data_IF_199247907850
#
_entry.id   IF_199247907850
#
_cell.length_a   1.000
_cell.length_b   1.000
_cell.length_c   1.000
_cell.angle_alpha   90.00
_cell.angle_beta   90.00
_cell.angle_gamma   90.00
#
_symmetry.space_group_name_H-M   'P 1'
#
loop_
_entity.id
_entity.type
_entity.pdbx_description
1 polymer ?
#
# COMPACT_ATOMS: atom_id res chain seq x y z
N UNK A 1 56.59 24.72 -51.85
CA UNK A 1 55.77 25.51 -50.70
C UNK A 1 54.77 24.40 -50.45
N UNK A 2 55.11 24.05 -49.48
CA UNK A 2 54.05 22.49 -49.21
C UNK A 2 53.02 23.34 -48.40
N UNK A 3 51.56 22.45 -48.99
CA UNK A 3 50.52 22.92 -49.19
C UNK A 3 49.61 22.43 -47.44
N UNK A 4 49.49 22.91 -46.18
CA UNK A 4 49.08 21.87 -45.49
C UNK A 4 47.35 21.73 -45.77
N UNK A 5 47.52 20.32 -45.58
CA UNK A 5 46.08 19.77 -45.70
C UNK A 5 45.42 19.93 -43.99
N UNK A 6 44.33 20.55 -44.05
CA UNK A 6 43.50 20.87 -42.63
C UNK A 6 42.87 19.41 -42.56
N UNK A 7 43.23 19.27 -41.71
CA UNK A 7 42.42 17.55 -40.39
C UNK A 7 41.07 18.24 -40.87
N UNK A 8 39.57 17.36 -40.75
CA UNK A 8 38.70 18.18 -40.56
C UNK A 8 38.82 17.47 -38.95
N UNK A 9 38.42 18.43 -37.96
CA UNK A 9 37.81 18.24 -36.48
C UNK A 9 36.71 16.94 -36.35
N UNK A 10 37.36 15.99 -36.22
CA UNK A 10 36.02 14.75 -36.24
C UNK A 10 35.95 14.51 -34.63
N UNK A 11 35.12 15.46 -33.71
CA UNK A 11 34.33 15.12 -32.27
C UNK A 11 33.96 13.94 -32.14
N UNK A 12 34.25 13.09 -31.49
CA UNK A 12 33.86 11.62 -31.40
C UNK A 12 32.31 11.79 -31.46
N UNK A 13 31.70 11.38 -32.57
CA UNK A 13 30.28 10.94 -31.72
C UNK A 13 29.86 10.16 -30.87
N UNK A 14 29.03 10.74 -29.56
CA UNK A 14 28.57 9.73 -28.32
C UNK A 14 27.67 8.57 -29.08
N UNK A 15 28.36 7.61 -29.44
CA UNK A 15 27.40 6.57 -30.16
C UNK A 15 26.50 5.64 -29.21
N UNK A 16 26.87 6.24 -27.99
CA UNK A 16 26.16 5.83 -26.80
C UNK A 16 24.90 7.08 -26.60
N UNK A 17 24.96 8.17 -26.75
CA UNK A 17 23.94 9.13 -26.46
C UNK A 17 22.82 8.96 -27.83
N UNK A 18 23.77 8.94 -28.65
CA UNK A 18 22.42 8.85 -30.29
C UNK A 18 22.08 7.08 -30.36
N UNK A 19 22.58 6.43 -29.96
CA UNK A 19 21.67 4.99 -29.75
C UNK A 19 20.40 4.90 -28.40
N UNK A 20 21.00 6.09 -27.25
CA UNK A 20 20.35 6.25 -26.35
C UNK A 20 18.81 7.06 -26.79
N UNK A 21 18.90 8.32 -27.92
CA UNK A 21 17.86 8.82 -28.48
C UNK A 21 17.14 7.80 -29.38
N UNK A 22 17.97 7.26 -30.33
CA UNK A 22 17.09 6.52 -31.08
C UNK A 22 16.07 5.63 -30.79
N UNK A 23 16.38 5.05 -29.49
CA UNK A 23 15.67 3.82 -28.50
C UNK A 23 14.34 4.37 -27.88
N UNK A 24 14.80 5.84 -27.00
CA UNK A 24 14.23 6.73 -26.82
C UNK A 24 12.80 7.23 -27.80
N UNK A 25 12.81 7.42 -29.17
CA UNK A 25 12.19 8.28 -29.98
C UNK A 25 11.77 6.71 -30.54
N UNK A 26 12.02 5.60 -30.61
CA UNK A 26 11.52 4.57 -30.85
C UNK A 26 10.34 3.79 -29.72
N UNK A 27 10.72 3.84 -28.55
CA UNK A 27 10.19 3.84 -27.42
C UNK A 27 8.51 4.84 -27.37
N UNK A 28 9.13 5.92 -27.86
CA UNK A 28 8.07 6.87 -27.71
C UNK A 28 7.20 6.77 -28.98
N UNK A 29 7.50 6.77 -30.40
CA UNK A 29 6.63 6.18 -31.27
C UNK A 29 6.18 5.13 -31.50
N UNK A 30 6.31 3.86 -30.66
CA UNK A 30 5.90 2.37 -30.65
C UNK A 30 4.83 2.49 -29.32
N UNK A 31 5.31 2.85 -28.33
CA UNK A 31 4.41 3.14 -27.01
C UNK A 31 3.46 4.30 -26.64
N UNK A 32 2.50 4.39 -27.18
CA UNK A 32 1.86 5.88 -26.43
C UNK A 32 1.62 5.82 -25.31
N UNK A 33 2.48 6.03 -24.35
CA UNK A 33 2.12 6.43 -22.99
C UNK A 33 1.40 7.18 -22.65
N UNK A 34 0.21 6.97 -23.05
CA UNK A 34 -1.12 7.72 -22.69
C UNK A 34 -0.94 7.78 -20.85
N UNK A 35 -0.87 9.03 -20.45
CA UNK A 35 -0.95 8.90 -18.90
C UNK A 35 -2.40 8.28 -18.48
N UNK A 36 -2.05 7.26 -18.26
CA UNK A 36 -3.17 6.72 -17.69
C UNK A 36 -3.55 7.48 -16.04
N UNK A 37 -4.11 8.50 -16.26
CA UNK A 37 -4.28 9.24 -14.68
C UNK A 37 -4.88 8.13 -13.97
N UNK A 38 -4.37 8.24 -12.51
CA UNK A 38 -5.59 7.47 -11.53
C UNK A 38 -6.76 7.33 -11.91
N UNK A 39 -6.96 6.11 -11.72
CA UNK A 39 -8.77 5.47 -12.36
C UNK A 39 -9.75 6.31 -11.11
N UNK A 40 -10.64 7.23 -12.07
CA UNK A 40 -11.10 8.01 -11.38
C UNK A 40 -12.26 6.83 -10.93
N UNK A 41 -12.16 6.66 -9.19
CA UNK A 41 -13.20 5.73 -8.29
C UNK A 41 -14.16 6.38 -7.95
N UNK A 42 -15.74 5.63 -8.18
CA UNK A 42 -17.03 6.54 -8.36
C UNK A 42 -17.47 6.80 -7.04
N UNK A 43 -18.15 7.86 -7.11
CA UNK A 43 -18.10 9.05 -5.75
C UNK A 43 -18.24 7.90 -4.98
N UNK A 44 -19.60 7.21 -4.74
CA UNK A 44 -20.50 6.39 -4.09
C UNK A 44 -19.36 5.16 -3.52
N UNK A 45 -18.36 4.54 -3.99
CA UNK A 45 -17.47 3.37 -4.18
C UNK A 45 -16.23 4.96 -3.17
N UNK A 46 -15.72 5.63 -3.45
CA UNK A 46 -15.10 6.37 -2.32
C UNK A 46 -15.95 6.78 -0.68
N UNK A 47 -16.62 6.79 -1.23
CA UNK A 47 -17.69 7.23 0.19
C UNK A 47 -17.79 5.99 1.05
N UNK A 48 -18.16 4.89 0.89
CA UNK A 48 -18.09 3.71 1.25
C UNK A 48 -16.98 3.09 1.60
N UNK A 49 -15.65 3.26 0.81
CA UNK A 49 -14.44 3.02 1.35
C UNK A 49 -13.84 4.08 2.40
N UNK A 50 -14.68 5.17 2.43
CA UNK A 50 -14.55 6.03 3.15
C UNK A 50 -15.37 5.79 4.80
N UNK A 51 -16.31 5.23 4.54
CA UNK A 51 -16.99 5.05 6.02
C UNK A 51 -16.77 3.59 6.66
N UNK A 52 -16.30 2.30 5.65
CA UNK A 52 -15.21 1.72 5.79
C UNK A 52 -14.17 1.88 7.13
N UNK A 53 -13.27 2.75 6.51
CA UNK A 53 -11.81 3.57 7.23
C UNK A 53 -12.48 4.21 8.64
N UNK A 54 -13.28 4.70 8.36
CA UNK A 54 -14.18 5.27 9.94
C UNK A 54 -14.43 4.65 10.80
N UNK A 55 -15.43 3.72 10.13
CA UNK A 55 -15.62 2.50 11.16
C UNK A 55 -14.50 1.39 11.88
N UNK A 56 -13.38 0.97 11.00
CA UNK A 56 -12.11 0.37 11.52
C UNK A 56 -11.85 1.48 12.92
N UNK A 57 -11.11 2.86 12.52
CA UNK A 57 -10.25 3.34 13.14
C UNK A 57 -11.37 4.00 15.16
N UNK A 58 -12.34 3.92 14.14
CA UNK A 58 -13.59 3.60 15.88
C UNK A 58 -13.88 2.46 16.76
N UNK A 59 -13.12 1.77 16.16
CA UNK A 59 -12.76 0.19 16.52
C UNK A 59 -11.52 0.19 17.28
N UNK A 60 -10.56 0.72 16.94
CA UNK A 60 -9.20 -0.07 17.04
C UNK A 60 -9.19 0.96 18.24
N UNK A 61 -10.00 2.87 18.08
CA UNK A 61 -9.48 3.52 19.07
C UNK A 61 -10.52 3.18 20.60
N UNK A 62 -11.18 2.58 20.59
CA UNK A 62 -12.33 2.16 21.50
C UNK A 62 -11.38 0.84 22.33
N UNK A 63 -10.60 -0.06 21.70
CA UNK A 63 -9.76 -0.70 22.20
C UNK A 63 -8.63 -0.26 22.95
N UNK A 64 -8.36 0.98 22.44
CA UNK A 64 -7.22 1.58 23.19
C UNK A 64 -7.48 2.15 24.35
N UNK A 65 -8.98 2.71 23.83
CA UNK A 65 -9.43 3.19 25.48
C UNK A 65 -10.24 2.33 26.73
N UNK A 66 -10.58 1.26 26.18
CA UNK A 66 -10.36 -0.25 26.99
C UNK A 66 -9.35 -0.66 27.94
N UNK A 67 -8.35 0.09 27.41
CA UNK A 67 -7.07 -0.52 28.03
C UNK A 67 -6.46 0.82 28.80
N UNK A 68 -7.38 1.25 28.68
CA UNK A 68 -6.88 3.23 29.89
C UNK A 68 -6.00 3.67 29.38
N UNK A 69 -5.18 3.83 27.74
CA UNK A 69 -4.49 4.04 27.32
C UNK A 69 -4.67 5.37 26.35
N UNK A 70 -3.74 6.46 26.39
CA UNK A 70 -3.18 7.39 25.73
C UNK A 70 -2.79 7.05 24.07
N UNK A 71 -2.72 7.87 23.64
CA UNK A 71 -1.87 7.76 22.12
C UNK A 71 -0.34 7.64 22.15
N UNK A 72 0.06 8.40 23.64
CA UNK A 72 1.14 8.65 23.19
C UNK A 72 1.75 7.26 24.71
N UNK A 73 0.83 6.68 25.36
CA UNK A 73 1.27 5.39 25.90
C UNK A 73 1.17 4.33 24.86
N UNK A 74 -0.07 4.04 24.36
CA UNK A 74 -0.03 3.45 23.60
C UNK A 74 0.82 2.63 22.11
N UNK A 75 1.49 4.41 21.41
CA UNK A 75 2.86 4.11 20.68
C UNK A 75 4.03 3.83 21.22
N UNK A 76 4.14 4.31 22.32
CA UNK A 76 5.15 3.90 23.28
C UNK A 76 5.73 2.42 23.49
N UNK A 77 3.98 1.79 24.08
CA UNK A 77 4.37 0.21 24.51
C UNK A 77 4.39 -0.36 23.50
N UNK A 78 3.93 -0.03 21.89
CA UNK A 78 3.76 -0.74 20.39
C UNK A 78 5.03 -0.36 19.69
N UNK A 79 6.07 0.21 20.33
CA UNK A 79 7.29 0.54 20.12
C UNK A 79 7.26 2.16 18.28
N UNK A 80 6.05 2.24 18.39
CA UNK A 80 5.45 3.71 17.33
C UNK A 80 6.23 4.55 17.87
N UNK A 81 7.26 5.04 16.13
CA UNK A 81 7.87 6.46 16.91
C UNK A 81 7.18 7.39 17.13
N UNK A 82 5.87 7.70 16.96
CA UNK A 82 5.23 9.03 17.41
C UNK A 82 3.43 8.16 17.69
N UNK A 83 2.88 9.36 18.38
CA UNK A 83 1.68 8.74 18.64
C UNK A 83 0.92 9.74 17.76
N UNK A 84 1.22 10.62 16.76
CA UNK A 84 0.94 10.66 15.60
C UNK A 84 0.38 9.99 14.45
N UNK A 85 1.57 8.70 14.29
CA UNK A 85 1.41 7.96 13.26
C UNK A 85 0.49 6.95 13.87
N UNK A 86 -0.13 6.41 15.42
CA UNK A 86 -0.64 5.84 15.88
C UNK A 86 -2.05 5.90 15.31
N UNK A 87 -2.37 7.76 15.96
CA UNK A 87 -3.68 8.21 15.17
C UNK A 87 -3.95 8.42 14.06
N UNK A 88 -2.79 8.10 13.39
CA UNK A 88 -3.26 7.84 11.25
C UNK A 88 -4.04 6.25 11.30
N UNK A 89 -3.70 5.32 12.26
CA UNK A 89 -3.74 3.90 12.13
C UNK A 89 -5.74 3.64 12.57
N UNK A 90 -5.97 5.06 13.56
CA UNK A 90 -6.98 5.27 14.12
C UNK A 90 -7.87 6.38 13.50
N UNK A 91 -7.48 6.72 12.42
CA UNK A 91 -8.50 7.54 11.19
C UNK A 91 -8.50 7.24 10.14
N UNK A 92 -7.23 7.30 9.47
CA UNK A 92 -7.07 7.80 8.16
C UNK A 92 -6.37 6.94 7.13
N UNK A 93 -5.80 5.95 7.77
CA UNK A 93 -5.07 4.22 7.06
C UNK A 93 -5.20 2.99 7.98
N UNK A 94 -5.07 1.95 6.95
CA UNK A 94 -4.80 0.51 7.73
C UNK A 94 -3.18 0.15 8.20
N UNK A 95 -3.26 -0.18 9.31
CA UNK A 95 -1.97 -0.57 10.11
C UNK A 95 -1.26 -1.41 9.09
N UNK A 96 0.13 -1.77 8.57
CA UNK A 96 0.80 -2.55 7.69
C UNK A 96 0.76 -3.29 9.09
N UNK A 97 1.30 -4.94 8.44
CA UNK A 97 1.92 -6.36 9.50
C UNK A 97 2.21 -6.01 10.54
N UNK A 98 3.82 -5.22 10.55
CA UNK A 98 4.14 -5.42 11.70
C UNK A 98 3.59 -4.58 12.52
N UNK A 99 3.00 -3.54 12.28
CA UNK A 99 2.16 -2.42 13.17
C UNK A 99 0.96 -3.25 13.59
N UNK A 100 0.31 -4.12 13.39
CA UNK A 100 -0.64 -5.58 13.86
C UNK A 100 -0.15 -6.07 14.78
N UNK A 101 0.82 -6.32 14.55
CA UNK A 101 1.58 -7.74 15.72
C UNK A 101 2.36 -6.62 16.46
N UNK A 102 2.34 -5.48 16.60
CA UNK A 102 3.00 -4.17 17.51
C UNK A 102 1.63 -4.12 18.73
N UNK A 103 0.55 -3.47 17.91
CA UNK A 103 -0.25 -2.60 18.57
C UNK A 103 -1.44 -4.06 19.06
N UNK A 104 -1.65 -5.05 18.46
CA UNK A 104 -2.31 -5.82 19.17
C UNK A 104 -2.29 -6.34 20.74
N UNK A 105 -1.08 -7.21 20.86
CA UNK A 105 -1.31 -6.78 22.61
C UNK A 105 -1.35 -6.08 23.30
N UNK A 106 -0.90 -4.73 23.26
CA UNK A 106 -0.86 -3.09 23.32
C UNK A 106 -2.65 -2.88 23.79
N UNK A 107 -3.48 -3.56 22.65
CA UNK A 107 -4.90 -3.27 22.78
C UNK A 107 -5.86 -4.39 23.41
N UNK A 108 -4.50 -5.64 23.60
CA UNK A 108 -5.69 -6.66 24.37
C UNK A 108 -6.24 -8.10 23.63
N UNK A 109 -5.77 -7.67 22.41
CA UNK A 109 -6.60 -8.67 21.69
C UNK A 109 -5.46 -9.79 20.81
N UNK A 110 -5.80 -10.18 20.07
CA UNK A 110 -4.87 -11.50 19.54
C UNK A 110 -4.95 -10.88 17.99
N UNK A 111 -3.07 -11.13 17.30
CA UNK A 111 -2.80 -10.27 16.53
C UNK A 111 -3.92 -11.00 14.66
N UNK A 112 -4.29 -12.45 15.21
CA UNK A 112 -4.88 -13.05 13.99
C UNK A 112 -6.24 -11.91 13.99
N UNK A 113 -7.19 -11.59 14.91
CA UNK A 113 -8.14 -11.07 14.75
C UNK A 113 -8.26 -9.64 14.89
N UNK A 114 -7.07 -9.26 14.95
CA UNK A 114 -6.97 -7.83 14.40
C UNK A 114 -6.40 -7.59 12.70
N UNK A 115 -5.64 -8.72 12.19
CA UNK A 115 -5.48 -9.03 10.71
C UNK A 115 -6.37 -9.12 10.36
N UNK A 116 -7.61 -9.58 10.30
CA UNK A 116 -9.15 -10.15 10.19
C UNK A 116 -9.78 -9.03 9.97
N UNK A 117 -9.53 -8.15 10.86
CA UNK A 117 -10.63 -6.72 11.09
C UNK A 117 -9.69 -5.89 10.12
N UNK A 118 -8.81 -5.61 9.62
CA UNK A 118 -8.11 -4.81 8.89
C UNK A 118 -8.33 -5.44 7.64
N UNK A 119 -8.34 -6.54 7.70
CA UNK A 119 -8.88 -7.23 5.73
C UNK A 119 -10.59 -6.88 5.77
N UNK A 120 -10.88 -6.81 6.54
CA UNK A 120 -12.53 -6.82 6.14
C UNK A 120 -12.95 -5.40 6.08
N UNK A 121 -11.68 -4.36 6.53
CA UNK A 121 -12.65 -3.08 6.21
C UNK A 121 -11.95 -2.77 5.06
N UNK A 122 -10.54 -3.05 4.80
CA UNK A 122 -9.80 -2.73 3.89
C UNK A 122 -10.64 -3.08 2.18
N UNK A 123 -10.34 -4.94 2.13
CA UNK A 123 -10.35 -5.37 1.41
C UNK A 123 -11.22 -6.49 2.04
N UNK A 124 -12.98 -6.20 1.60
CA UNK A 124 -14.12 -6.88 2.27
C UNK A 124 -14.04 -8.09 1.13
N UNK A 125 -13.89 -8.10 -0.34
CA UNK A 125 -14.49 -9.31 -1.51
C UNK A 125 -12.83 -9.75 -0.87
N UNK A 126 -11.76 -9.59 -1.28
CA UNK A 126 -10.68 -10.79 -0.58
C UNK A 126 -11.06 -11.28 0.68
N UNK A 127 -11.53 -10.32 1.89
CA UNK A 127 -12.12 -11.13 3.10
C UNK A 127 -12.67 -12.44 2.71
N UNK A 128 -13.70 -12.45 2.47
CA UNK A 128 -14.45 -13.25 1.54
C UNK A 128 -13.93 -14.45 1.29
N UNK A 129 -13.37 -14.05 0.34
CA UNK A 129 -12.68 -15.24 -0.87
C UNK A 129 -11.87 -16.10 0.16
N UNK A 130 -11.07 -15.53 1.23
CA UNK A 130 -10.28 -16.10 2.35
C UNK A 130 -11.32 -16.98 2.96
N UNK A 131 -12.16 -16.42 3.53
CA UNK A 131 -12.75 -16.91 4.75
C UNK A 131 -13.97 -18.11 4.38
N UNK A 132 -14.51 -17.81 3.27
CA UNK A 132 -15.73 -18.49 2.72
C UNK A 132 -15.20 -19.62 2.30
N UNK A 133 -13.57 -20.26 2.37
CA UNK A 133 -13.32 -21.47 2.24
C UNK A 133 -13.57 -22.86 3.55
N UNK A 134 -14.07 -22.03 4.60
CA UNK A 134 -13.90 -23.44 6.01
C UNK A 134 -15.07 -24.44 6.02
N UNK A 135 -15.66 -23.46 5.62
CA UNK A 135 -17.63 -24.87 5.49
C UNK A 135 -17.65 -25.79 4.06
N UNK A 136 -16.73 -26.32 3.67
CA UNK A 136 -17.12 -27.52 2.73
C UNK A 136 -16.10 -28.45 2.88
N UNK A 137 -15.30 -29.27 3.80
CA UNK A 137 -14.58 -30.18 4.77
C UNK A 137 -15.34 -30.75 5.50
N UNK A 138 -16.57 -30.96 5.66
CA UNK A 138 -17.48 -31.83 6.35
C UNK A 138 -18.03 -32.92 6.55
N UNK A 139 -18.64 -33.26 5.58
CA UNK A 139 -19.68 -34.13 4.94
C UNK A 139 -18.53 -34.85 4.70
N UNK A 140 -18.15 -35.94 5.57
CA UNK A 140 -17.80 -37.17 5.59
C UNK A 140 -19.51 -38.00 5.65
N UNK A 141 -20.12 -38.70 5.23
CA UNK A 141 -20.75 -39.36 5.59
C UNK A 141 -20.40 -40.97 5.73
N UNK A 142 -20.02 -41.29 7.30
CA UNK A 142 -20.10 -42.44 7.11
C UNK A 142 -21.62 -43.50 6.71
N UNK A 143 -21.59 -44.22 6.06
CA UNK A 143 -22.58 -45.38 5.55
C UNK A 143 -21.46 -46.62 5.92
#
# INVERSE_FOLDING_TARGET
>A
MTSDIAHPDSSPIDVFEEASREVSDMIAARFQVRSRGRPKIRKEEAERREARRVRFGAKLRRMRERMGLTLAEAAARAGISSPRKLSQYETTCYPPGWVIRAIAPVYGVGETYLAELVLKHNDPDLYQALMSKEDNAGEGSEE
#
